data_IF_654515506654
#
_entry.id   IF_654515506654
#
_cell.length_a   1.000
_cell.length_b   1.000
_cell.length_c   1.000
_cell.angle_alpha   90.00
_cell.angle_beta   90.00
_cell.angle_gamma   90.00
#
_symmetry.space_group_name_H-M   'P 1'
#
loop_
_entity.id
_entity.type
_entity.pdbx_description
1 polymer ?
#
# COMPACT_ATOMS: atom_id res chain seq x y z
N UNK A 1 0.17 -24.46 -0.85
CA UNK A 1 0.22 -23.07 0.41
C UNK A 1 -1.01 -23.60 0.90
N UNK A 2 -0.96 -22.48 1.95
CA UNK A 2 -2.19 -22.43 2.90
C UNK A 2 -2.62 -21.31 2.98
N UNK A 3 -3.67 -21.07 2.03
CA UNK A 3 -4.01 -19.56 2.47
C UNK A 3 -5.01 -19.02 3.73
N UNK A 4 -4.68 -17.56 4.10
CA UNK A 4 -4.78 -17.12 5.67
C UNK A 4 -6.26 -17.00 5.63
N UNK A 5 -7.28 -17.86 6.45
CA UNK A 5 -8.79 -17.82 6.79
C UNK A 5 -9.23 -16.65 6.42
N UNK A 6 -8.66 -14.84 6.99
CA UNK A 6 -8.91 -13.82 6.54
C UNK A 6 -9.36 -13.55 4.93
N UNK A 7 -8.08 -14.69 4.47
CA UNK A 7 -8.30 -14.10 2.30
C UNK A 7 -9.25 -15.41 1.97
N UNK A 8 -9.41 -16.27 2.87
CA UNK A 8 -10.30 -17.09 2.14
C UNK A 8 -11.96 -16.23 2.41
N UNK A 9 -11.99 -15.94 3.82
CA UNK A 9 -12.82 -14.76 4.33
C UNK A 9 -13.23 -13.71 3.63
N UNK A 10 -12.43 -13.18 3.11
CA UNK A 10 -12.42 -11.84 2.01
C UNK A 10 -13.02 -12.44 0.71
N UNK A 11 -11.91 -13.32 0.15
CA UNK A 11 -12.57 -13.70 -1.28
C UNK A 11 -13.98 -14.22 -1.49
N UNK A 12 -14.68 -15.25 -0.21
CA UNK A 12 -15.90 -16.11 -0.35
C UNK A 12 -16.95 -14.86 -0.07
N UNK A 13 -16.74 -13.70 0.56
CA UNK A 13 -17.61 -12.49 1.11
C UNK A 13 -17.76 -11.59 -0.08
N UNK A 14 -16.29 -11.26 -0.44
CA UNK A 14 -16.59 -10.35 -2.01
C UNK A 14 -17.35 -11.18 -3.28
N UNK A 15 -17.13 -12.56 -3.59
CA UNK A 15 -18.00 -13.31 -4.39
C UNK A 15 -19.57 -13.28 -3.77
N UNK A 16 -19.74 -13.24 -2.28
CA UNK A 16 -21.02 -13.21 -2.43
C UNK A 16 -21.98 -11.94 -2.13
N UNK A 17 -21.20 -10.87 -1.68
CA UNK A 17 -21.45 -9.68 -1.86
C UNK A 17 -21.78 -8.82 -3.57
N UNK A 18 -21.20 -9.75 -4.39
CA UNK A 18 -21.40 -9.01 -5.92
C UNK A 18 -22.72 -10.28 -6.65
N UNK A 19 -22.60 -11.41 -6.35
CA UNK A 19 -24.21 -12.62 -6.70
C UNK A 19 -25.45 -11.56 -6.25
N UNK A 20 -25.39 -10.97 -5.13
CA UNK A 20 -26.47 -9.92 -4.85
C UNK A 20 -26.45 -8.57 -5.27
N UNK A 21 -25.52 -8.07 -5.75
CA UNK A 21 -25.38 -7.00 -6.60
C UNK A 21 -25.93 -6.81 -8.17
N UNK A 22 -25.88 -7.91 -8.68
CA UNK A 22 -26.46 -8.47 -10.09
C UNK A 22 -27.75 -9.16 -10.01
N UNK A 23 -28.42 -7.86 -9.45
CA UNK A 23 -29.99 -7.71 -9.92
C UNK A 23 -30.04 -7.23 -10.96
N UNK A 24 -30.88 -7.78 -12.14
CA UNK A 24 -30.94 -7.33 -13.20
C UNK A 24 -31.92 -5.68 -12.98
N UNK A 25 -30.59 -4.89 -14.03
CA UNK A 25 -30.89 -3.34 -13.99
C UNK A 25 -32.52 -3.20 -14.72
N UNK A 26 -33.42 -2.75 -13.99
CA UNK A 26 -34.29 -2.37 -14.69
C UNK A 26 -34.23 -2.15 -16.07
N UNK A 27 -35.00 -2.53 -17.05
CA UNK A 27 -34.78 -2.30 -18.51
C UNK A 27 -34.92 -0.71 -18.51
N UNK A 28 -34.20 -0.14 -19.57
CA UNK A 28 -33.98 1.84 -19.66
C UNK A 28 -35.02 1.86 -20.12
N UNK A 29 -35.42 2.90 -19.39
CA UNK A 29 -36.60 3.89 -19.92
C UNK A 29 -36.75 4.57 -20.62
N UNK A 30 -37.83 3.99 -21.55
CA UNK A 30 -37.56 4.57 -23.26
C UNK A 30 -37.13 5.96 -23.05
N UNK A 31 -36.66 6.56 -24.04
CA UNK A 31 -36.23 7.59 -24.32
C UNK A 31 -37.37 8.89 -24.44
N UNK A 32 -37.18 9.74 -23.83
CA UNK A 32 -38.86 10.83 -23.97
C UNK A 32 -37.84 11.39 -25.28
N UNK A 33 -39.57 11.75 -26.26
CA UNK A 33 -39.67 11.75 -27.30
C UNK A 33 -38.92 13.58 -27.71
N UNK A 34 -37.49 13.22 -28.28
CA UNK A 34 -36.70 14.77 -28.32
C UNK A 34 -36.91 15.94 -28.88
N UNK A 35 -37.24 16.73 -29.46
CA UNK A 35 -37.47 17.62 -30.04
C UNK A 35 -36.73 18.21 -30.97
N UNK A 36 -37.24 17.67 -32.46
CA UNK A 36 -36.91 18.48 -33.62
C UNK A 36 -35.55 19.03 -33.77
N UNK A 37 -34.42 17.83 -34.97
CA UNK A 37 -33.74 17.94 -35.43
C UNK A 37 -33.34 19.54 -36.74
N UNK A 38 -32.27 20.20 -36.15
CA UNK A 38 -31.24 20.69 -37.12
C UNK A 38 -30.04 20.02 -37.66
N UNK A 39 -29.85 20.69 -38.99
CA UNK A 39 -28.57 20.08 -39.50
C UNK A 39 -27.30 20.80 -39.39
N UNK A 40 -26.02 20.12 -39.51
CA UNK A 40 -24.85 20.56 -40.27
C UNK A 40 -23.73 21.43 -39.35
N UNK A 41 -22.87 20.38 -38.71
CA UNK A 41 -21.32 20.96 -39.03
C UNK A 41 -20.87 19.64 -39.23
N UNK A 42 -19.96 19.21 -40.50
CA UNK A 42 -19.02 18.50 -40.44
C UNK A 42 -17.41 18.59 -40.49
N UNK A 43 -17.08 18.13 -39.49
CA UNK A 43 -16.18 17.77 -38.85
C UNK A 43 -14.68 16.76 -39.87
N UNK A 44 -13.91 17.36 -40.25
CA UNK A 44 -13.37 16.72 -40.98
C UNK A 44 -11.87 15.47 -40.11
N UNK A 45 -12.01 14.25 -40.52
CA UNK A 45 -11.18 13.47 -40.15
C UNK A 45 -9.75 13.54 -40.55
N UNK A 46 -9.12 13.61 -39.70
CA UNK A 46 -7.67 13.53 -39.20
C UNK A 46 -6.65 12.12 -38.81
N UNK A 47 -6.46 11.32 -39.89
CA UNK A 47 -5.71 10.04 -39.67
C UNK A 47 -4.92 9.69 -38.41
N UNK A 48 -4.07 8.40 -38.45
CA UNK A 48 -3.26 8.55 -37.24
C UNK A 48 -1.95 8.42 -37.44
N UNK A 49 -1.08 8.92 -36.37
CA UNK A 49 0.19 8.97 -36.71
C UNK A 49 0.82 7.57 -35.31
N UNK A 50 1.31 6.90 -36.03
CA UNK A 50 1.99 5.69 -35.18
C UNK A 50 3.49 6.20 -34.74
N UNK A 51 3.25 5.75 -33.02
CA UNK A 51 4.93 5.43 -32.46
C UNK A 51 5.33 4.11 -32.01
N UNK A 52 5.20 3.32 -32.55
CA UNK A 52 5.95 2.04 -32.23
C UNK A 52 7.37 2.42 -31.80
N UNK A 53 7.92 2.36 -30.40
CA UNK A 53 9.34 3.28 -30.23
C UNK A 53 9.96 2.01 -29.08
N UNK A 54 10.44 0.85 -29.17
CA UNK A 54 11.22 0.45 -28.41
C UNK A 54 12.00 1.06 -27.41
N UNK A 55 11.22 0.49 -25.77
CA UNK A 55 12.11 0.96 -24.68
C UNK A 55 13.51 -0.23 -24.44
N UNK A 56 14.12 -0.93 -24.74
CA UNK A 56 15.23 -1.71 -24.93
C UNK A 56 16.31 -1.59 -25.43
N UNK A 57 17.16 -1.10 -25.16
CA UNK A 57 18.68 -0.63 -25.07
C UNK A 57 19.05 0.57 -24.56
N UNK A 58 20.06 0.60 -22.93
CA UNK A 58 21.09 1.22 -22.95
C UNK A 58 21.11 1.00 -21.36
N UNK A 59 21.99 0.42 -20.96
CA UNK A 59 23.13 0.18 -19.77
C UNK A 59 23.70 -0.66 -19.37
N UNK A 60 25.12 -0.07 -20.24
CA UNK A 60 25.99 -1.10 -19.98
C UNK A 60 27.19 0.00 -20.19
N UNK A 61 27.65 0.64 -19.24
CA UNK A 61 29.01 1.39 -19.15
C UNK A 61 29.72 1.06 -18.04
N UNK A 62 30.91 0.49 -18.71
CA UNK A 62 32.64 0.68 -18.39
C UNK A 62 32.70 1.34 -16.95
N UNK A 63 32.73 0.37 -15.72
CA UNK A 63 33.90 0.49 -14.43
C UNK A 63 35.21 0.52 -14.94
N UNK A 64 35.81 1.77 -15.04
CA UNK A 64 37.24 1.09 -15.74
C UNK A 64 37.77 0.65 -14.39
N UNK A 65 38.63 0.04 -14.56
CA UNK A 65 39.70 -1.18 -13.38
C UNK A 65 41.09 -0.08 -13.36
N UNK A 66 40.78 1.29 -12.29
CA UNK A 66 42.11 2.07 -12.11
C UNK A 66 41.68 2.73 -10.54
N UNK A 67 40.75 2.39 -9.94
CA UNK A 67 40.17 3.22 -8.56
C UNK A 67 40.85 2.17 -7.13
N UNK A 68 41.69 0.60 -8.04
CA UNK A 68 42.36 0.30 -6.86
C UNK A 68 43.58 -0.29 -5.96
N UNK A 69 43.83 0.73 -6.07
CA UNK A 69 45.02 1.23 -5.03
C UNK A 69 44.81 2.43 -4.21
N UNK A 70 44.22 2.83 -3.55
CA UNK A 70 43.74 3.74 -2.27
C UNK A 70 42.96 4.20 -1.91
N UNK A 71 42.82 2.45 -0.51
CA UNK A 71 41.96 2.48 0.84
C UNK A 71 42.50 1.28 1.15
N UNK A 72 44.11 1.78 1.43
CA UNK A 72 44.42 0.86 2.31
C UNK A 72 44.88 2.10 4.13
N UNK A 73 43.79 2.67 4.37
CA UNK A 73 43.56 2.81 6.01
C UNK A 73 42.57 1.82 6.59
N UNK A 74 43.03 0.66 7.01
CA UNK A 74 42.48 -0.27 7.96
C UNK A 74 42.53 0.40 9.19
N UNK A 75 42.31 1.77 9.85
CA UNK A 75 41.61 1.41 11.27
C UNK A 75 41.01 0.81 11.20
N UNK A 76 41.56 -0.21 12.43
CA UNK A 76 40.44 -1.32 13.19
C UNK A 76 39.82 -0.99 13.90
N UNK A 77 38.16 -0.60 13.04
CA UNK A 77 37.26 0.34 13.85
C UNK A 77 36.87 -0.98 15.07
N UNK A 78 37.37 -1.00 16.45
CA UNK A 78 36.90 -1.99 17.11
C UNK A 78 35.45 -1.54 17.51
N UNK A 79 33.73 -1.98 17.29
CA UNK A 79 32.91 -1.82 17.80
C UNK A 79 32.96 -2.63 19.17
N UNK A 80 32.96 -1.53 20.39
CA UNK A 80 33.01 -2.00 21.08
C UNK A 80 31.37 -2.56 21.43
N UNK A 81 31.63 -3.96 21.53
CA UNK A 81 30.25 -4.49 22.20
C UNK A 81 29.41 -3.99 23.32
N UNK A 82 29.89 -3.00 23.89
CA UNK A 82 29.30 -2.45 25.32
C UNK A 82 27.67 -2.09 24.56
N UNK A 83 26.84 -2.67 24.89
CA UNK A 83 25.21 -2.46 24.26
C UNK A 83 25.17 -0.85 24.55
N UNK A 84 25.02 -0.21 23.58
CA UNK A 84 24.30 0.79 24.11
C UNK A 84 22.69 0.41 23.26
N UNK A 85 22.13 0.48 24.92
CA UNK A 85 20.92 0.09 24.54
C UNK A 85 19.90 1.49 23.95
N UNK A 86 19.71 1.63 22.65
CA UNK A 86 18.99 2.67 22.30
C UNK A 86 18.12 3.37 22.69
N UNK A 87 17.86 4.33 23.27
CA UNK A 87 16.75 5.22 23.74
C UNK A 87 15.31 4.64 22.89
N UNK A 88 14.45 3.79 23.97
CA UNK A 88 12.96 3.41 22.95
C UNK A 88 12.76 4.33 22.58
N UNK A 89 12.27 4.78 21.74
CA UNK A 89 11.45 6.05 20.98
C UNK A 89 9.72 5.88 21.10
N UNK A 90 8.98 6.51 22.03
CA UNK A 90 7.15 5.78 22.56
C UNK A 90 7.17 5.51 21.10
N UNK A 91 5.74 4.61 21.01
CA UNK A 91 4.87 4.50 19.80
C UNK A 91 3.89 5.23 19.58
N UNK A 92 3.84 6.28 18.76
CA UNK A 92 2.50 7.29 18.82
C UNK A 92 1.98 7.58 17.45
N UNK A 93 0.82 7.73 17.45
CA UNK A 93 -0.05 7.99 16.15
C UNK A 93 0.62 9.01 15.52
N UNK A 94 0.90 8.97 14.11
CA UNK A 94 1.61 9.88 12.90
C UNK A 94 2.80 9.53 12.66
N UNK A 95 3.45 8.68 13.61
CA UNK A 95 4.98 8.12 13.60
C UNK A 95 4.91 7.09 12.49
N UNK A 96 5.80 7.44 11.34
CA UNK A 96 6.16 6.57 9.99
C UNK A 96 7.48 5.80 10.60
N UNK A 97 7.40 4.20 10.52
CA UNK A 97 8.40 3.31 11.42
C UNK A 97 8.64 2.39 10.28
N UNK A 98 10.43 1.96 9.99
CA UNK A 98 10.58 0.87 9.48
C UNK A 98 10.66 -0.19 10.26
N UNK A 99 9.82 -1.49 10.22
CA UNK A 99 10.29 -2.73 10.93
C UNK A 99 11.06 -3.28 10.96
N UNK A 100 12.00 -4.09 12.04
CA UNK A 100 13.37 -4.90 12.01
C UNK A 100 12.91 -5.76 11.05
N UNK A 101 13.58 -6.30 10.15
CA UNK A 101 13.72 -7.54 9.21
C UNK A 101 13.23 -8.81 9.95
N UNK A 102 14.01 -8.75 11.13
CA UNK A 102 14.44 -9.91 12.01
C UNK A 102 13.16 -10.31 12.86
N UNK A 103 12.06 -9.13 12.60
CA UNK A 103 10.58 -9.92 13.35
C UNK A 103 9.81 -10.78 12.17
N UNK A 104 10.39 -10.73 11.10
CA UNK A 104 9.85 -12.17 10.00
C UNK A 104 11.04 -11.98 9.08
N UNK A 105 11.49 -13.30 8.65
CA UNK A 105 12.49 -13.49 8.09
C UNK A 105 11.93 -14.14 6.56
N UNK A 106 10.69 -14.01 6.62
CA UNK A 106 10.22 -13.94 5.44
C UNK A 106 9.75 -13.10 4.10
N UNK A 107 9.98 -11.85 4.79
CA UNK A 107 9.62 -10.51 4.38
C UNK A 107 11.22 -10.50 3.04
N UNK A 108 10.32 -10.19 1.96
CA UNK A 108 11.33 -10.18 0.68
C UNK A 108 11.75 -8.66 0.60
N UNK A 109 10.98 -7.69 1.36
CA UNK A 109 11.75 -6.00 1.23
C UNK A 109 11.63 -5.43 2.53
N UNK A 110 12.02 -4.19 2.92
CA UNK A 110 11.76 -3.62 4.46
C UNK A 110 10.48 -3.38 3.97
N UNK A 111 9.81 -3.24 5.42
CA UNK A 111 8.47 -3.14 5.44
C UNK A 111 8.26 -1.70 6.39
N UNK A 112 8.17 -0.72 5.65
CA UNK A 112 7.98 0.59 6.45
C UNK A 112 6.04 0.59 6.58
N UNK A 113 5.64 1.44 8.13
CA UNK A 113 4.20 1.06 8.11
C UNK A 113 4.01 3.02 9.13
N UNK A 114 2.64 2.90 8.60
CA UNK A 114 2.15 4.55 9.67
C UNK A 114 1.76 3.72 10.55
N UNK A 115 1.65 4.33 11.73
CA UNK A 115 0.65 4.61 13.01
C UNK A 115 -0.42 5.55 12.98
N UNK A 116 -1.80 4.70 12.46
CA UNK A 116 -2.48 5.38 12.53
C UNK A 116 -3.23 5.44 13.73
N UNK A 117 -3.96 4.37 14.74
CA UNK A 117 -4.24 4.51 15.95
C UNK A 117 -3.36 3.56 17.15
N UNK A 118 -3.39 4.18 18.32
CA UNK A 118 -2.46 3.19 19.26
C UNK A 118 -3.53 3.44 20.22
N UNK A 119 -3.71 2.09 21.03
CA UNK A 119 -4.38 1.30 22.09
C UNK A 119 -3.63 1.12 23.06
N UNK A 120 -3.28 2.37 23.92
CA UNK A 120 -2.23 1.84 25.25
C UNK A 120 -2.76 1.10 26.30
N UNK A 121 -4.11 0.71 25.98
CA UNK A 121 -4.70 -0.27 27.12
C UNK A 121 -4.20 -1.60 26.93
N UNK A 122 -4.58 -1.89 25.43
CA UNK A 122 -4.17 -3.16 25.10
C UNK A 122 -2.62 -3.04 24.92
N UNK A 123 -1.62 -1.87 24.57
CA UNK A 123 -0.73 -2.12 24.00
C UNK A 123 -0.24 -1.91 22.94
N UNK A 124 -1.00 -1.93 22.22
CA UNK A 124 -1.03 -1.99 20.75
C UNK A 124 -1.03 -0.85 19.56
N UNK A 125 -1.24 -1.15 18.65
CA UNK A 125 -1.14 0.12 17.46
C UNK A 125 -1.27 -0.22 16.02
N UNK A 126 -2.61 0.09 15.42
CA UNK A 126 -3.13 0.06 14.21
C UNK A 126 -1.97 0.77 13.68
N UNK A 127 -1.29 -0.23 12.74
CA UNK A 127 -0.03 0.03 11.41
C UNK A 127 -0.68 -0.14 10.57
N UNK A 128 -0.40 0.49 9.42
CA UNK A 128 -0.41 0.29 8.00
C UNK A 128 0.69 0.15 7.06
N UNK A 129 0.63 -0.39 6.38
CA UNK A 129 1.89 -0.75 5.28
C UNK A 129 2.35 -0.13 4.47
N UNK A 130 3.50 0.42 3.82
CA UNK A 130 3.40 1.24 2.56
C UNK A 130 3.49 -0.07 1.37
N UNK A 131 3.33 0.19 0.72
CA UNK A 131 3.37 -0.77 -0.69
C UNK A 131 4.48 -1.24 -1.44
N UNK A 132 4.92 -1.74 -2.40
CA UNK A 132 6.20 -1.27 -2.81
C UNK A 132 5.80 -0.42 -4.70
N UNK A 133 4.49 -0.25 -4.88
CA UNK A 133 4.40 0.68 -5.94
C UNK A 133 4.42 2.05 -6.03
N UNK A 134 4.59 2.76 -6.88
CA UNK A 134 4.49 4.19 -6.94
C UNK A 134 2.77 4.84 -7.03
N UNK A 135 2.27 4.00 -7.57
CA UNK A 135 0.83 4.10 -7.62
C UNK A 135 0.02 3.45 -7.02
N UNK A 136 -1.47 4.06 -6.28
CA UNK A 136 -2.40 3.25 -6.13
C UNK A 136 -2.93 2.17 -7.34
N UNK A 137 -2.89 0.27 -6.85
CA UNK A 137 -3.17 -0.27 -7.55
C UNK A 137 -4.84 -0.70 -7.40
N UNK A 138 -5.18 -0.41 -6.32
CA UNK A 138 -6.99 -0.20 -6.11
C UNK A 138 -7.37 0.22 -5.37
N UNK A 139 -8.83 0.57 -4.99
CA UNK A 139 -9.60 1.39 -4.11
C UNK A 139 -9.25 1.17 -2.91
N UNK A 140 -8.77 0.27 -2.07
CA UNK A 140 -8.20 0.15 -0.77
C UNK A 140 -6.54 0.81 -0.70
N UNK A 141 -6.15 1.54 -1.48
CA UNK A 141 -5.11 2.07 -1.52
C UNK A 141 -4.71 3.46 -1.58
N UNK A 142 -4.10 4.44 -1.11
CA UNK A 142 -3.92 5.54 -0.69
C UNK A 142 -2.62 6.21 -1.48
N UNK A 143 -2.34 7.06 -2.57
CA UNK A 143 -1.33 7.84 -2.78
C UNK A 143 -0.84 8.75 -1.82
N UNK A 144 -0.05 8.76 -1.11
CA UNK A 144 0.63 9.47 -0.11
C UNK A 144 1.13 11.07 -0.22
N UNK A 145 1.50 11.20 -1.39
CA UNK A 145 2.25 12.42 -1.71
C UNK A 145 3.48 12.62 -1.09
N UNK A 146 4.08 12.06 -0.53
CA UNK A 146 5.45 11.90 0.10
C UNK A 146 6.96 11.61 -1.13
N UNK A 147 7.75 12.00 -1.08
CA UNK A 147 8.78 12.45 -1.85
C UNK A 147 9.30 10.89 -2.22
N UNK A 148 9.80 10.22 -1.02
CA UNK A 148 9.97 8.47 -0.98
C UNK A 148 9.39 7.79 -1.84
N UNK A 149 9.60 6.82 -2.64
CA UNK A 149 9.06 6.25 -3.84
C UNK A 149 8.61 5.17 -2.68
N UNK A 150 9.47 4.55 -1.90
CA UNK A 150 9.14 3.31 -0.72
C UNK A 150 8.06 3.90 0.01
N UNK A 151 7.41 5.34 0.07
CA UNK A 151 6.31 5.53 1.44
C UNK A 151 5.53 6.27 0.06
N UNK A 152 5.17 6.05 -1.17
CA UNK A 152 4.55 6.66 -2.41
C UNK A 152 3.00 6.29 -2.09
N UNK A 153 3.11 4.90 -1.64
CA UNK A 153 1.48 4.03 -1.82
C UNK A 153 1.18 3.27 -0.36
N UNK A 154 0.44 4.03 -0.10
CA UNK A 154 -0.16 3.44 1.97
C UNK A 154 -1.30 2.57 1.46
N UNK A 155 -1.06 1.28 1.69
CA UNK A 155 -2.09 -0.34 2.17
C UNK A 155 -3.05 0.21 2.57
N UNK A 156 -3.52 0.69 3.08
CA UNK A 156 -4.68 0.73 4.05
C UNK A 156 -5.63 -0.09 4.30
N UNK A 157 -5.79 -1.03 2.69
CA UNK A 157 -6.59 -2.62 2.99
C UNK A 157 -5.44 -3.91 3.83
N UNK A 158 -4.79 -3.62 3.91
CA UNK A 158 -3.77 -4.09 5.09
C UNK A 158 -3.03 -3.83 6.36
N UNK A 159 -4.42 -2.90 6.78
CA UNK A 159 -4.00 -2.32 8.06
C UNK A 159 -4.07 -3.44 9.17
N UNK A 160 -3.19 -3.21 10.25
CA UNK A 160 -3.48 -4.41 11.40
C UNK A 160 -2.85 -4.14 12.92
N UNK A 161 -3.51 -4.64 13.76
CA UNK A 161 -3.05 -4.08 15.16
C UNK A 161 -1.80 -4.88 15.23
N UNK A 162 -1.03 -4.26 15.68
CA UNK A 162 1.08 -4.80 16.15
C UNK A 162 1.20 -4.65 17.42
N UNK A 163 1.31 -4.88 18.76
CA UNK A 163 1.58 -5.01 19.55
C UNK A 163 2.90 -4.06 19.62
N UNK A 164 3.23 -3.49 20.98
CA UNK A 164 4.24 -2.22 20.90
C UNK A 164 5.82 -2.81 20.96
N UNK A 165 5.54 -4.00 22.27
CA UNK A 165 7.41 -4.38 21.79
C UNK A 165 7.52 -5.40 20.70
N UNK A 166 6.90 -5.20 19.57
CA UNK A 166 7.04 -5.38 18.15
C UNK A 166 7.22 -4.61 17.67
N UNK A 167 6.30 -3.49 17.59
CA UNK A 167 6.73 -2.00 17.21
C UNK A 167 8.10 -1.57 17.94
N UNK A 168 8.20 -1.60 19.25
CA UNK A 168 9.38 -1.35 19.68
C UNK A 168 11.07 -1.81 19.13
N UNK A 169 10.59 -3.16 18.33
CA UNK A 169 11.96 -2.91 17.14
C UNK A 169 11.22 -2.61 15.87
N UNK A 170 11.57 -1.46 15.69
CA UNK A 170 11.40 -1.04 14.44
C UNK A 170 12.53 0.78 14.55
N UNK A 171 12.65 1.24 13.75
CA UNK A 171 13.16 2.60 13.13
C UNK A 171 12.37 3.74 12.77
N UNK A 172 12.08 4.30 13.78
CA UNK A 172 11.40 6.00 13.45
C UNK A 172 11.87 6.67 12.43
N UNK A 173 11.02 7.16 11.24
CA UNK A 173 11.81 7.44 9.81
C UNK A 173 11.48 9.36 10.25
N UNK A 174 10.38 9.09 10.18
CA UNK A 174 9.73 10.55 10.53
C UNK A 174 8.40 10.37 10.72
N UNK A 175 7.69 11.72 10.87
CA UNK A 175 6.34 11.89 11.13
C UNK A 175 5.09 11.82 10.28
N UNK A 176 4.20 11.49 9.77
CA UNK A 176 3.45 11.57 8.89
C UNK A 176 2.34 13.37 8.91
N UNK A 177 2.04 14.28 7.76
CA UNK A 177 1.30 15.45 8.27
C UNK A 177 -0.27 14.88 8.38
N UNK A 178 -0.90 15.95 8.76
CA UNK A 178 -2.08 15.84 9.30
C UNK A 178 -2.94 15.41 8.38
N UNK A 179 -3.20 15.80 6.88
CA UNK A 179 -3.91 15.54 5.94
C UNK A 179 -3.39 14.18 5.44
N UNK A 180 -2.42 13.64 5.35
CA UNK A 180 -2.38 11.96 5.24
C UNK A 180 -2.94 10.79 6.41
N UNK A 181 -2.66 11.94 7.66
CA UNK A 181 -3.61 11.05 8.84
C UNK A 181 -5.03 10.75 8.78
N UNK A 182 -5.78 12.03 8.50
CA UNK A 182 -6.74 12.09 7.97
C UNK A 182 -7.62 11.46 7.06
N UNK A 183 -7.13 11.25 6.16
CA UNK A 183 -7.37 10.57 4.22
C UNK A 183 -7.14 9.43 5.05
N UNK A 184 -5.86 8.87 5.76
CA UNK A 184 -5.76 6.94 5.49
C UNK A 184 -6.74 6.74 6.67
N UNK A 185 -7.27 7.55 7.93
CA UNK A 185 -8.49 7.11 8.59
C UNK A 185 -9.63 7.09 7.79
N UNK A 186 -9.89 8.03 6.89
CA UNK A 186 -11.54 8.35 6.44
C UNK A 186 -11.50 7.11 5.48
N UNK A 187 -10.05 6.74 4.63
CA UNK A 187 -10.32 5.10 4.10
C UNK A 187 -10.48 4.41 4.58
N UNK A 188 -9.71 4.36 5.73
CA UNK A 188 -9.93 2.92 6.52
C UNK A 188 -11.32 2.66 7.21
N UNK A 189 -11.96 3.70 7.88
CA UNK A 189 -13.35 3.45 8.46
C UNK A 189 -14.28 3.09 7.49
N UNK A 190 -14.39 3.80 5.88
CA UNK A 190 -14.78 3.84 4.91
C UNK A 190 -14.60 2.33 4.38
N UNK A 191 -13.71 1.64 4.74
CA UNK A 191 -13.62 0.10 4.18
C UNK A 191 -14.05 -0.67 5.43
N UNK A 192 -13.56 -0.48 6.79
CA UNK A 192 -14.39 -1.39 7.58
C UNK A 192 -15.74 -0.83 8.00
N UNK A 193 -16.36 -0.32 7.60
CA UNK A 193 -18.02 0.19 7.33
C UNK A 193 -18.45 -0.53 6.01
N UNK A 194 -17.50 -0.71 5.05
CA UNK A 194 -17.88 -1.47 3.93
C UNK A 194 -18.99 -0.29 2.97
N UNK A 195 -18.44 0.87 3.55
CA UNK A 195 -18.77 2.03 2.15
C UNK A 195 -17.94 2.66 1.22
N UNK A 196 -18.75 3.20 -0.01
CA UNK A 196 -18.19 3.80 -1.13
C UNK A 196 -16.38 4.47 -0.19
N UNK A 197 -15.57 4.71 -1.12
CA UNK A 197 -14.61 5.26 -1.07
C UNK A 197 -14.91 6.72 -0.79
N UNK A 198 -14.75 7.90 0.04
CA UNK A 198 -14.93 9.16 -0.06
C UNK A 198 -14.43 9.77 -1.30
N UNK A 199 -15.34 10.62 -1.83
CA UNK A 199 -14.88 11.23 -2.95
C UNK A 199 -13.95 12.41 -3.29
N UNK A 200 -13.00 12.45 -2.00
CA UNK A 200 -12.10 13.35 -2.21
C UNK A 200 -10.94 12.42 -2.12
N UNK A 201 -10.84 11.28 -1.78
CA UNK A 201 -10.09 10.14 -2.07
C UNK A 201 -9.97 9.73 -3.55
N UNK A 202 -11.08 9.50 -3.94
CA UNK A 202 -11.50 9.17 -5.27
C UNK A 202 -10.35 9.21 -6.42
N UNK A 203 -9.57 10.25 -6.42
CA UNK A 203 -8.47 10.40 -7.31
C UNK A 203 -7.02 10.20 -6.85
N UNK A 204 -7.12 10.13 -5.63
CA UNK A 204 -6.05 9.48 -4.50
C UNK A 204 -5.73 7.70 -4.52
N UNK A 205 -6.64 6.96 -5.17
CA UNK A 205 -7.51 5.43 -4.49
C UNK A 205 -6.88 4.72 -6.09
N UNK A 206 -6.63 3.53 -6.16
CA UNK A 206 -6.47 2.80 -7.24
C UNK A 206 -7.91 2.62 -7.83
N UNK A 207 -8.04 1.74 -9.06
CA UNK A 207 -9.36 1.87 -9.10
C UNK A 207 -10.26 0.45 -9.30
N UNK A 208 -11.07 -0.15 -8.71
CA UNK A 208 -12.24 -0.56 -8.47
C UNK A 208 -11.14 -2.56 -8.98
N UNK A 209 -11.72 -3.47 -8.83
CA UNK A 209 -10.89 -4.97 -8.85
C UNK A 209 -12.62 -5.40 -9.68
N UNK A 210 -12.84 -5.48 -10.80
CA UNK A 210 -14.04 -5.52 -11.28
C UNK A 210 -14.16 -7.22 -11.81
N UNK A 211 -12.99 -7.42 -12.32
CA UNK A 211 -13.06 -8.64 -13.27
C UNK A 211 -12.12 -10.55 -12.09
N UNK A 212 -12.60 -11.41 -11.75
CA UNK A 212 -12.11 -12.39 -11.00
C UNK A 212 -10.70 -12.76 -12.01
N UNK A 213 -10.66 -12.63 -12.71
CA UNK A 213 -9.01 -12.67 -13.44
C UNK A 213 -8.47 -11.79 -13.48
N UNK A 214 -8.94 -10.72 -12.80
CA UNK A 214 -7.82 -9.64 -12.83
C UNK A 214 -6.16 -10.13 -11.78
N UNK A 215 -5.44 -9.79 -12.74
CA UNK A 215 -4.18 -9.99 -12.14
C UNK A 215 -3.31 -9.65 -10.69
N UNK A 216 -3.83 -8.35 -10.34
CA UNK A 216 -4.13 -7.78 -9.28
C UNK A 216 -4.27 -8.29 -7.59
N UNK A 217 -5.21 -9.34 -7.95
CA UNK A 217 -5.82 -10.53 -6.99
C UNK A 217 -4.52 -11.16 -6.55
N UNK A 218 -3.32 -11.68 -7.40
CA UNK A 218 -2.29 -12.13 -6.92
C UNK A 218 -1.08 -11.67 -6.28
N UNK A 219 -0.96 -9.91 -6.14
CA UNK A 219 -0.69 -9.04 -5.44
C UNK A 219 -1.30 -9.10 -4.23
N UNK A 220 -2.48 -9.38 -3.95
CA UNK A 220 -3.33 -8.98 -3.12
C UNK A 220 -2.89 -10.17 -2.02
N UNK A 221 -2.99 -11.57 -3.06
CA UNK A 221 -2.99 -12.28 -2.36
C UNK A 221 -1.22 -12.39 -1.43
N UNK A 222 -0.32 -11.68 -2.23
CA UNK A 222 1.16 -12.37 -2.07
C UNK A 222 1.20 -10.80 -0.47
N UNK A 223 0.41 -10.02 -0.44
CA UNK A 223 0.69 -8.87 1.04
C UNK A 223 -0.08 -9.37 1.51
N UNK A 224 -1.58 -9.60 1.56
CA UNK A 224 -2.38 -10.23 2.62
C UNK A 224 -1.77 -10.79 3.68
N UNK A 225 -1.66 -10.35 4.72
CA UNK A 225 -1.22 -10.78 5.70
C UNK A 225 0.26 -10.67 6.21
N UNK A 226 1.11 -9.52 5.32
CA UNK A 226 1.91 -9.14 5.56
C UNK A 226 2.45 -9.09 7.36
N UNK A 227 1.67 -8.33 7.90
CA UNK A 227 1.33 -8.24 9.84
C UNK A 227 0.78 -8.77 10.30
N UNK A 228 0.19 -9.47 9.97
CA UNK A 228 -0.90 -10.80 10.45
C UNK A 228 0.26 -11.65 10.97
N UNK A 229 1.20 -11.79 10.71
CA UNK A 229 1.88 -12.47 11.94
C UNK A 229 2.75 -12.08 12.87
N UNK A 230 2.61 -10.77 13.11
CA UNK A 230 2.89 -9.88 14.52
C UNK A 230 1.32 -9.99 15.22
N UNK A 231 0.38 -9.77 14.97
CA UNK A 231 -0.48 -10.08 15.81
C UNK A 231 -0.95 -11.14 16.74
N UNK A 232 -0.33 -12.20 16.80
CA UNK A 232 -0.63 -13.34 17.77
C UNK A 232 0.35 -13.85 18.30
N UNK A 233 1.57 -13.19 18.83
CA UNK A 233 2.58 -13.68 19.91
C UNK A 233 2.44 -12.54 21.45
N UNK A 234 1.14 -12.81 22.18
CA UNK A 234 1.44 -12.37 23.41
C UNK A 234 0.59 -13.29 24.27
N UNK A 235 1.77 -14.16 24.40
CA UNK A 235 1.79 -15.66 25.61
C UNK A 235 1.70 -14.41 26.55
N UNK A 236 0.92 -14.59 27.65
CA UNK A 236 1.45 -13.49 28.81
C UNK A 236 2.46 -14.56 29.38
N UNK A 237 3.66 -13.66 29.97
CA UNK A 237 4.47 -14.13 30.61
C UNK A 237 4.18 -13.98 32.57
#
# INVERSE_FOLDING_TARGET
MNTSPRLRSWAAQWTASRLLSDSPLPPPEPPAPGPGTSPGHTFAVGAPGGFAGSLLARLHAAVTPDDAQKAERSGAFTVSAAGRRMPRVPIVRGQIRQLNPELNPTWSRSVIVLILRVDDAEARALAVPFGEFTEPAFEGELATGLRDQSMAVLCVWNASWVPFDRLSRSWWLTDAFDDLLHEAAALYDARARRAPVPAALQDRTGPPILHPLDPRHDYLDVEAGLLEELEDTFEPS
#
